data_IF_625276079831
#
_entry.id   IF_625276079831
#
_cell.length_a   1.000
_cell.length_b   1.000
_cell.length_c   1.000
_cell.angle_alpha   90.00
_cell.angle_beta   90.00
_cell.angle_gamma   90.00
#
_symmetry.space_group_name_H-M   'P 1'
#
loop_
_entity.id
_entity.type
_entity.pdbx_description
1 polymer ?
#
# COMPACT_ATOMS: atom_id res chain seq x y z
N UNK A 1 -10.56 -23.71 -17.03
CA UNK A 1 -9.80 -24.22 -15.50
C UNK A 1 -8.71 -22.70 -15.12
N UNK A 2 -8.83 -22.04 -14.05
CA UNK A 2 -8.03 -20.39 -14.22
C UNK A 2 -6.72 -21.39 -13.46
N UNK A 3 -5.53 -20.46 -14.13
CA UNK A 3 -4.35 -20.95 -13.73
C UNK A 3 -3.35 -19.69 -12.49
N UNK A 4 -3.37 -20.44 -11.76
CA UNK A 4 -2.76 -19.14 -10.40
C UNK A 4 -1.85 -18.34 -11.02
N UNK A 5 -1.61 -17.06 -10.93
CA UNK A 5 -0.53 -16.14 -10.98
C UNK A 5 0.07 -15.58 -10.12
N UNK A 6 1.61 -15.79 -9.78
CA UNK A 6 2.38 -15.03 -8.82
C UNK A 6 3.25 -14.05 -9.67
N UNK A 7 2.49 -12.85 -9.25
CA UNK A 7 3.16 -11.71 -10.13
C UNK A 7 4.40 -10.75 -8.92
N UNK A 8 6.04 -11.41 -9.40
CA UNK A 8 6.52 -10.53 -8.61
C UNK A 8 7.44 -9.13 -9.22
N UNK A 9 7.28 -7.98 -8.51
CA UNK A 9 7.50 -6.45 -8.62
C UNK A 9 8.24 -6.17 -8.26
N UNK A 10 8.99 -5.37 -8.65
CA UNK A 10 10.33 -4.61 -7.83
C UNK A 10 10.96 -3.90 -8.79
N UNK A 11 11.84 -2.52 -8.41
CA UNK A 11 13.15 -2.26 -9.39
C UNK A 11 14.03 -3.28 -9.76
N UNK A 12 15.17 -2.80 -10.26
CA UNK A 12 16.07 -3.42 -10.39
C UNK A 12 17.29 -3.29 -9.45
N UNK A 13 17.64 -4.54 -9.14
CA UNK A 13 18.76 -4.76 -8.02
C UNK A 13 17.63 -5.35 -6.75
N UNK A 14 16.29 -5.11 -6.57
CA UNK A 14 15.17 -4.99 -5.90
C UNK A 14 15.58 -7.16 -4.82
N UNK A 15 16.21 -7.92 -5.95
CA UNK A 15 15.93 -9.21 -5.24
C UNK A 15 15.02 -9.94 -5.76
N UNK A 16 14.54 -9.54 -6.34
CA UNK A 16 12.84 -10.63 -7.25
C UNK A 16 13.47 -12.22 -7.62
N UNK A 17 14.60 -12.12 -8.39
CA UNK A 17 14.90 -13.13 -9.17
C UNK A 17 15.84 -14.28 -7.98
N UNK A 18 16.34 -13.67 -6.82
CA UNK A 18 17.04 -14.86 -5.89
C UNK A 18 15.49 -15.29 -4.90
N UNK A 19 14.52 -14.05 -4.76
CA UNK A 19 13.47 -14.59 -4.00
C UNK A 19 12.55 -15.38 -5.01
N UNK A 20 12.19 -15.29 -6.08
CA UNK A 20 11.39 -16.57 -6.50
C UNK A 20 12.45 -17.56 -6.65
N UNK A 21 13.85 -17.46 -6.73
CA UNK A 21 14.49 -18.60 -6.49
C UNK A 21 14.38 -19.57 -5.69
N UNK A 22 14.45 -18.92 -4.78
CA UNK A 22 13.99 -19.37 -3.12
C UNK A 22 12.90 -19.96 -2.55
N UNK A 23 12.27 -19.60 -3.51
CA UNK A 23 10.39 -19.89 -3.45
C UNK A 23 10.70 -21.11 -4.07
N UNK A 24 10.91 -21.40 -5.07
CA UNK A 24 11.23 -22.28 -6.22
C UNK A 24 11.74 -23.41 -5.22
N UNK A 25 12.52 -23.48 -4.17
CA UNK A 25 12.93 -24.52 -3.35
C UNK A 25 11.95 -24.60 -2.20
N UNK A 26 11.10 -24.20 -2.22
CA UNK A 26 10.17 -24.30 -1.05
C UNK A 26 9.68 -25.43 -0.58
N UNK A 27 9.56 -26.27 -0.23
CA UNK A 27 9.04 -27.91 -0.03
C UNK A 27 6.94 -27.78 -0.22
N UNK A 28 6.59 -26.32 -0.19
CA UNK A 28 5.65 -26.30 -0.03
C UNK A 28 4.95 -25.39 -1.46
N UNK A 29 5.97 -25.29 -1.98
CA UNK A 29 5.78 -24.38 -3.43
C UNK A 29 6.11 -25.60 -4.80
N UNK A 30 7.02 -26.55 -4.59
CA UNK A 30 8.17 -27.51 -5.27
C UNK A 30 7.24 -29.14 -4.95
N UNK A 31 5.64 -28.88 -5.15
CA UNK A 31 4.75 -30.06 -5.29
C UNK A 31 4.99 -31.28 -6.02
N UNK A 32 5.58 -30.91 -7.65
CA UNK A 32 5.72 -31.51 -9.19
C UNK A 32 4.74 -30.90 -9.93
N UNK A 33 4.13 -29.79 -9.44
CA UNK A 33 3.31 -28.80 -10.07
C UNK A 33 4.21 -28.22 -11.89
N UNK A 34 3.27 -28.34 -12.92
CA UNK A 34 4.22 -27.68 -13.68
C UNK A 34 4.06 -26.07 -13.21
N UNK A 35 5.75 -25.34 -13.95
CA UNK A 35 5.30 -23.88 -13.51
C UNK A 35 6.40 -22.92 -14.77
N UNK A 36 5.27 -22.26 -15.42
CA UNK A 36 6.05 -21.42 -16.65
C UNK A 36 6.15 -19.92 -15.98
N UNK A 37 7.40 -20.20 -15.94
CA UNK A 37 8.11 -18.49 -15.47
C UNK A 37 8.33 -17.59 -16.39
N UNK A 38 7.43 -16.62 -16.68
CA UNK A 38 8.20 -15.20 -17.71
C UNK A 38 9.05 -14.32 -16.45
N UNK A 39 10.31 -14.14 -17.28
CA UNK A 39 11.32 -13.29 -17.04
C UNK A 39 11.34 -12.14 -17.70
N UNK A 40 10.61 -10.38 -17.31
CA UNK A 40 10.80 -9.74 -18.21
C UNK A 40 11.58 -8.54 -18.21
N UNK A 41 13.00 -9.28 -17.49
CA UNK A 41 14.19 -8.66 -17.00
C UNK A 41 15.40 -9.52 -17.34
N UNK A 42 16.63 -8.83 -17.94
CA UNK A 42 17.65 -9.84 -17.80
C UNK A 42 17.99 -9.03 -16.35
N UNK A 43 18.12 -9.53 -15.32
CA UNK A 43 18.73 -9.05 -13.99
C UNK A 43 20.39 -9.70 -13.94
N UNK A 44 21.16 -8.72 -13.27
CA UNK A 44 22.58 -9.47 -13.01
C UNK A 44 22.64 -11.05 -12.71
N UNK A 45 21.55 -11.75 -11.70
CA UNK A 45 21.49 -12.72 -11.37
C UNK A 45 20.59 -13.47 -12.65
N UNK A 46 21.61 -14.96 -13.14
CA UNK A 46 20.67 -15.90 -13.91
C UNK A 46 20.01 -16.80 -13.50
N UNK A 47 18.81 -17.55 -13.68
CA UNK A 47 18.05 -18.76 -12.73
C UNK A 47 18.88 -19.46 -13.33
N UNK A 48 19.36 -20.67 -12.19
CA UNK A 48 20.07 -21.73 -11.97
C UNK A 48 19.31 -23.00 -12.98
N UNK A 49 19.14 -23.50 -14.17
CA UNK A 49 19.24 -24.17 -14.69
C UNK A 49 18.99 -25.55 -14.10
N UNK A 50 19.71 -25.98 -13.18
CA UNK A 50 19.42 -27.32 -12.07
C UNK A 50 18.62 -27.23 -11.51
N UNK A 51 17.97 -25.81 -10.76
CA UNK A 51 16.72 -25.50 -9.88
C UNK A 51 15.99 -25.53 -10.66
N UNK A 52 15.96 -24.89 -12.03
CA UNK A 52 14.10 -25.15 -12.53
C UNK A 52 13.66 -26.60 -13.12
N UNK A 53 14.76 -27.44 -13.51
CA UNK A 53 14.66 -28.39 -14.00
C UNK A 53 14.07 -29.51 -12.82
N UNK A 54 14.60 -29.27 -11.43
CA UNK A 54 14.82 -29.73 -10.27
C UNK A 54 13.16 -29.66 -9.72
N UNK A 55 12.57 -28.26 -10.37
CA UNK A 55 11.03 -27.38 -9.94
C UNK A 55 10.01 -27.59 -11.05
N UNK A 56 10.30 -28.80 -11.83
CA UNK A 56 9.53 -28.39 -13.48
C UNK A 56 9.17 -26.96 -13.32
N UNK A 57 10.26 -26.33 -13.83
CA UNK A 57 9.87 -24.77 -14.17
C UNK A 57 10.30 -24.96 -15.85
N UNK A 58 9.43 -24.02 -16.31
CA UNK A 58 9.86 -23.73 -17.72
C UNK A 58 9.85 -21.93 -17.65
N UNK A 59 11.57 -21.77 -18.18
CA UNK A 59 12.02 -20.66 -18.15
C UNK A 59 11.19 -19.59 -19.38
N UNK A 60 10.82 -18.91 -19.60
CA UNK A 60 10.34 -17.86 -20.86
C UNK A 60 11.13 -16.17 -20.77
N UNK A 61 11.55 -16.13 -21.61
CA UNK A 61 12.14 -14.39 -21.00
C UNK A 61 11.12 -13.32 -22.26
N UNK A 62 10.77 -12.49 -22.12
CA UNK A 62 9.97 -11.22 -22.24
C UNK A 62 10.74 -9.79 -22.56
N UNK A 63 11.43 -9.91 -23.60
CA UNK A 63 12.58 -8.44 -23.52
C UNK A 63 11.97 -7.37 -23.55
N UNK A 64 10.33 -7.21 -24.26
CA UNK A 64 10.37 -6.10 -24.29
C UNK A 64 8.71 -6.22 -24.39
N UNK A 65 7.96 -4.75 -23.52
CA UNK A 65 6.75 -4.90 -22.94
C UNK A 65 5.95 -5.23 -24.01
N UNK A 66 5.68 -4.92 -24.83
CA UNK A 66 4.97 -5.55 -26.58
C UNK A 66 5.13 -6.62 -26.91
N UNK A 67 5.64 -7.74 -26.25
CA UNK A 67 5.88 -8.89 -26.39
C UNK A 67 5.04 -9.43 -25.53
N UNK A 68 4.52 -8.67 -24.38
CA UNK A 68 4.14 -8.89 -22.68
C UNK A 68 2.39 -8.89 -23.09
N UNK A 69 1.79 -9.60 -24.24
CA UNK A 69 0.68 -9.49 -24.77
C UNK A 69 -0.49 -10.50 -24.46
N UNK A 70 -1.87 -10.72 -24.70
CA UNK A 70 -2.78 -11.96 -24.46
C UNK A 70 -2.61 -12.67 -25.54
N UNK A 71 -2.62 -12.44 -26.95
CA UNK A 71 -2.47 -13.94 -27.70
C UNK A 71 -0.73 -14.34 -27.26
N UNK A 72 0.40 -13.56 -27.07
CA UNK A 72 1.18 -14.51 -27.00
C UNK A 72 1.38 -15.31 -25.18
N UNK A 73 0.95 -14.80 -24.25
CA UNK A 73 0.21 -15.32 -22.62
C UNK A 73 -0.53 -16.30 -23.06
N UNK A 74 -1.49 -16.52 -24.14
CA UNK A 74 -2.57 -17.62 -24.42
C UNK A 74 -1.49 -18.62 -25.26
N UNK A 75 -1.06 -18.21 -26.28
CA UNK A 75 0.28 -19.45 -27.07
C UNK A 75 0.95 -20.04 -26.02
N UNK A 76 1.97 -19.18 -24.74
CA UNK A 76 2.71 -20.74 -23.94
C UNK A 76 1.80 -21.05 -23.16
N UNK A 77 0.63 -20.52 -22.65
CA UNK A 77 -0.15 -21.67 -21.79
C UNK A 77 -0.37 -22.60 -22.60
N UNK A 78 -0.88 -22.92 -23.91
CA UNK A 78 -1.31 -24.08 -24.82
C UNK A 78 0.07 -24.81 -25.10
N UNK A 79 1.06 -23.89 -25.24
CA UNK A 79 2.33 -24.71 -24.94
C UNK A 79 2.79 -25.56 -24.16
N UNK A 80 2.89 -25.08 -23.09
CA UNK A 80 3.41 -25.58 -22.24
C UNK A 80 2.16 -26.49 -21.02
N UNK A 81 1.10 -26.27 -20.99
CA UNK A 81 0.01 -26.34 -19.89
C UNK A 81 0.39 -26.67 -18.62
N UNK A 82 0.61 -24.90 -18.18
CA UNK A 82 1.29 -25.27 -16.65
C UNK A 82 0.28 -25.32 -15.48
N UNK A 83 0.54 -25.66 -14.55
CA UNK A 83 0.01 -25.80 -13.40
C UNK A 83 -0.45 -24.76 -12.70
N UNK A 84 1.16 -23.95 -13.01
CA UNK A 84 0.91 -22.33 -12.39
C UNK A 84 1.69 -21.24 -13.23
N UNK A 85 1.61 -20.13 -13.11
CA UNK A 85 2.57 -19.36 -13.76
C UNK A 85 3.20 -17.98 -12.64
N UNK A 86 5.05 -17.67 -12.65
CA UNK A 86 5.19 -16.81 -12.49
C UNK A 86 5.41 -15.77 -13.34
N UNK A 87 5.50 -14.96 -12.63
CA UNK A 87 6.06 -13.52 -13.91
C UNK A 87 7.14 -12.63 -12.55
N UNK A 88 8.39 -12.53 -13.30
CA UNK A 88 8.99 -11.36 -12.87
C UNK A 88 8.91 -10.83 -13.61
N UNK A 89 8.26 -9.55 -13.17
CA UNK A 89 7.59 -8.31 -13.80
C UNK A 89 8.27 -7.58 -14.01
N UNK A 90 9.30 -6.24 -15.01
CA UNK A 90 9.43 -5.18 -15.04
C UNK A 90 9.10 -4.05 -14.21
N UNK A 91 9.94 -3.76 -13.29
CA UNK A 91 9.75 -2.30 -12.52
C UNK A 91 9.39 -1.19 -13.57
N UNK A 92 9.47 -1.19 -14.75
CA UNK A 92 9.94 0.37 -15.29
C UNK A 92 8.39 -0.26 -15.91
N UNK A 93 7.61 -1.32 -16.29
CA UNK A 93 6.66 -1.46 -16.97
C UNK A 93 5.41 -1.08 -16.72
N UNK A 94 4.27 -0.66 -17.43
CA UNK A 94 3.19 -0.43 -16.57
C UNK A 94 2.60 -1.56 -16.19
N UNK A 95 2.00 -1.34 -14.78
CA UNK A 95 1.06 -2.27 -13.80
C UNK A 95 -0.34 -2.43 -14.37
N UNK A 96 -0.91 -1.18 -14.98
CA UNK A 96 -2.12 -1.02 -15.31
C UNK A 96 -2.01 -2.17 -16.64
N UNK A 97 -1.19 -1.72 -17.84
CA UNK A 97 -1.32 -2.74 -19.01
C UNK A 97 -1.14 -4.29 -18.47
N UNK A 98 -0.03 -4.45 -17.81
CA UNK A 98 -0.04 -6.16 -17.12
C UNK A 98 -1.14 -6.34 -17.25
N UNK A 99 -1.77 -5.81 -16.24
CA UNK A 99 -3.25 -6.33 -15.68
C UNK A 99 -4.43 -6.31 -16.87
N UNK A 100 -4.30 -5.35 -17.92
CA UNK A 100 -5.34 -5.25 -19.11
C UNK A 100 -4.93 -6.60 -19.81
N UNK A 101 -3.67 -7.25 -20.13
CA UNK A 101 -2.78 -7.65 -21.31
C UNK A 101 -3.43 -9.53 -20.59
N UNK A 102 -3.84 -9.47 -19.37
CA UNK A 102 -4.42 -10.86 -18.38
C UNK A 102 -5.13 -10.89 -18.43
N UNK A 103 -6.44 -9.92 -18.39
CA UNK A 103 -7.10 -9.68 -18.91
C UNK A 103 -8.67 -11.03 -19.68
N UNK A 104 -9.31 -11.57 -19.58
CA UNK A 104 -9.70 -12.65 -20.37
C UNK A 104 -8.92 -13.62 -21.14
N UNK A 105 -7.49 -13.97 -20.00
CA UNK A 105 -6.73 -15.19 -20.60
C UNK A 105 -7.52 -16.35 -19.28
N UNK A 106 -6.82 -17.28 -19.07
CA UNK A 106 -7.58 -18.25 -18.34
C UNK A 106 -6.18 -17.98 -17.00
N UNK A 107 -5.68 -16.66 -17.08
CA UNK A 107 -4.25 -16.74 -16.30
C UNK A 107 -5.62 -15.79 -14.88
N UNK A 108 -5.30 -16.28 -13.80
CA UNK A 108 -5.57 -15.21 -13.00
C UNK A 108 -4.65 -14.55 -11.92
N UNK A 109 -4.44 -13.82 -11.50
CA UNK A 109 -3.65 -13.28 -10.41
C UNK A 109 -4.00 -13.94 -8.55
N UNK A 110 -3.52 -14.78 -8.45
CA UNK A 110 -3.37 -15.12 -7.16
C UNK A 110 -2.64 -14.48 -6.09
N UNK A 111 -1.61 -13.66 -6.54
CA UNK A 111 -0.59 -12.94 -5.66
C UNK A 111 0.22 -12.17 -6.10
N UNK A 112 0.20 -11.28 -5.58
CA UNK A 112 1.16 -9.53 -5.68
C UNK A 112 2.15 -9.64 -5.11
N UNK A 113 3.63 -9.80 -5.13
CA UNK A 113 4.60 -9.42 -4.37
C UNK A 113 5.62 -8.60 -4.72
N UNK A 114 5.91 -7.59 -3.60
CA UNK A 114 6.76 -6.16 -4.33
C UNK A 114 8.15 -6.36 -3.46
N UNK A 115 9.85 -6.74 -4.28
CA UNK A 115 10.49 -6.40 -3.50
C UNK A 115 11.17 -5.10 -3.35
N UNK A 116 11.98 -4.64 -2.46
CA UNK A 116 11.93 -3.52 -2.59
C UNK A 116 13.41 -3.29 -1.65
N UNK A 117 14.43 -2.71 -2.34
CA UNK A 117 16.05 -2.63 -1.55
C UNK A 117 16.24 -1.37 -0.68
N UNK A 118 16.66 -1.58 0.77
CA UNK A 118 16.31 -0.50 1.35
C UNK A 118 17.05 0.86 1.07
N UNK A 119 18.38 0.46 0.72
CA UNK A 119 19.22 1.12 0.36
C UNK A 119 19.04 2.29 -0.60
N UNK A 120 17.80 1.72 -1.62
CA UNK A 120 17.62 2.64 -2.37
C UNK A 120 16.36 3.24 -2.26
N UNK A 121 15.17 3.15 -1.33
CA UNK A 121 13.74 2.80 -1.32
C UNK A 121 13.41 4.96 -1.30
N UNK A 122 14.46 5.41 -0.97
CA UNK A 122 14.25 6.94 -0.82
C UNK A 122 14.55 7.26 -2.15
N UNK A 123 15.51 7.11 -3.00
CA UNK A 123 16.02 7.26 -4.11
C UNK A 123 14.53 7.00 -5.08
N UNK A 124 13.44 6.02 -5.54
CA UNK A 124 13.25 5.42 -6.02
C UNK A 124 11.68 6.02 -5.74
N UNK A 125 11.00 6.26 -4.45
CA UNK A 125 10.15 7.46 -3.80
C UNK A 125 10.06 8.64 -4.68
N UNK A 126 11.50 9.22 -4.25
CA UNK A 126 11.66 10.25 -4.71
C UNK A 126 11.54 10.90 -6.19
N UNK A 127 12.02 9.98 -7.46
CA UNK A 127 12.51 9.77 -8.63
C UNK A 127 11.28 8.65 -9.91
N UNK A 128 11.08 8.33 -8.67
CA UNK A 128 10.04 7.08 -9.75
C UNK A 128 8.33 6.81 -8.64
N UNK A 129 8.25 7.61 -8.09
CA UNK A 129 7.03 7.53 -7.04
C UNK A 129 5.89 7.15 -7.61
N UNK A 130 5.87 7.62 -9.19
CA UNK A 130 4.52 6.93 -10.02
C UNK A 130 4.47 5.41 -10.44
N UNK A 131 5.53 4.68 -10.21
CA UNK A 131 6.04 3.36 -10.53
C UNK A 131 6.04 2.74 -9.34
N UNK A 132 6.36 2.91 -8.60
CA UNK A 132 6.46 2.61 -7.09
C UNK A 132 5.06 2.06 -6.54
N UNK A 133 4.38 3.42 -6.49
CA UNK A 133 2.90 3.21 -5.74
C UNK A 133 2.03 2.84 -7.14
N UNK A 134 2.43 2.41 -8.09
CA UNK A 134 1.38 1.32 -9.24
C UNK A 134 1.63 0.11 -8.77
N UNK A 135 3.04 -0.07 -8.11
CA UNK A 135 3.02 -2.22 -7.47
C UNK A 135 2.79 -1.55 -6.53
N UNK A 136 2.92 -0.69 -5.38
CA UNK A 136 2.46 -1.30 -4.45
C UNK A 136 0.19 -0.99 -4.14
N UNK A 137 0.11 -0.26 -5.20
CA UNK A 137 -1.69 -0.11 -4.83
C UNK A 137 -2.13 -2.00 -5.33
N UNK A 138 -1.70 -2.72 -6.05
CA UNK A 138 -2.13 -3.94 -6.30
C UNK A 138 -1.55 -4.77 -5.23
N UNK A 139 -0.39 -4.27 -4.61
CA UNK A 139 0.71 -5.00 -3.78
C UNK A 139 -0.52 -6.06 -2.45
N UNK A 140 0.47 -7.35 -2.67
CA UNK A 140 -0.41 -8.40 -1.34
C UNK A 140 0.73 -8.49 -0.60
N UNK A 141 1.77 -8.26 -0.63
CA UNK A 141 2.98 -8.46 0.09
C UNK A 141 4.22 -7.21 -0.64
N UNK A 142 4.81 -6.29 0.35
CA UNK A 142 6.20 -6.04 0.36
C UNK A 142 7.22 -6.63 1.20
N UNK A 143 8.19 -6.90 0.53
CA UNK A 143 9.61 -7.18 0.96
C UNK A 143 10.75 -5.66 0.94
N UNK A 144 10.93 -5.35 1.80
CA UNK A 144 12.37 -4.61 2.05
C UNK A 144 13.26 -5.12 2.58
N UNK A 145 13.85 -5.47 1.33
CA UNK A 145 15.50 -6.23 1.99
C UNK A 145 16.76 -5.20 2.19
N UNK A 146 17.56 -5.69 3.02
CA UNK A 146 18.74 -4.85 3.18
C UNK A 146 18.59 -3.97 4.13
N UNK A 147 17.57 -4.42 5.06
CA UNK A 147 17.59 -3.25 5.83
C UNK A 147 18.16 -3.10 7.63
N UNK A 148 18.94 -2.04 7.71
CA UNK A 148 19.55 -1.66 9.19
C UNK A 148 18.69 -0.90 10.23
N UNK A 149 18.82 -1.76 11.03
CA UNK A 149 18.29 -0.79 12.51
C UNK A 149 18.42 0.65 12.33
N UNK A 150 19.47 1.37 11.75
CA UNK A 150 18.71 2.83 11.37
C UNK A 150 17.82 3.79 10.73
N UNK A 151 17.64 2.86 9.62
CA UNK A 151 16.70 3.02 8.61
C UNK A 151 15.05 3.62 9.02
N UNK A 152 14.45 4.21 8.47
CA UNK A 152 13.08 4.74 9.07
C UNK A 152 12.14 3.81 8.75
N UNK A 153 12.42 2.49 8.75
CA UNK A 153 11.20 1.28 8.30
C UNK A 153 9.98 2.07 8.71
N UNK A 154 9.75 2.37 10.23
CA UNK A 154 8.14 3.07 10.34
C UNK A 154 7.67 3.29 9.34
N UNK A 155 8.61 4.18 8.74
CA UNK A 155 8.03 5.74 7.68
C UNK A 155 7.74 4.99 7.07
N UNK A 156 8.96 4.42 6.40
CA UNK A 156 8.11 3.54 4.92
C UNK A 156 7.17 2.45 4.84
N UNK A 157 7.32 1.92 5.90
CA UNK A 157 5.77 0.88 6.19
C UNK A 157 4.09 1.90 5.98
N UNK A 158 4.51 2.89 6.73
CA UNK A 158 3.64 4.08 6.62
C UNK A 158 3.12 4.94 5.15
N UNK A 159 3.99 4.98 4.45
CA UNK A 159 3.93 5.51 2.75
C UNK A 159 3.51 4.28 2.72
N UNK A 160 3.93 3.10 2.36
CA UNK A 160 3.41 2.23 1.60
C UNK A 160 1.76 1.63 2.30
N UNK A 161 1.34 1.98 3.19
CA UNK A 161 0.36 1.87 3.77
C UNK A 161 -0.61 2.73 3.72
N UNK A 162 -0.29 4.37 3.49
CA UNK A 162 -0.87 5.25 2.41
C UNK A 162 -1.35 4.46 1.46
N UNK A 163 -0.97 4.45 0.46
CA UNK A 163 -1.54 3.97 -0.45
C UNK A 163 -1.96 2.56 -0.50
N UNK A 164 -1.33 1.50 0.04
CA UNK A 164 -2.78 0.32 0.15
C UNK A 164 -2.40 -0.47 1.21
N UNK A 165 -3.41 -0.16 2.24
CA UNK A 165 -3.89 -0.48 3.57
C UNK A 165 -3.22 -2.06 3.91
N UNK A 166 -4.33 -2.71 3.14
CA UNK A 166 -3.99 -4.35 2.65
C UNK A 166 -2.91 -4.97 2.54
N UNK A 167 -1.78 -4.38 2.04
CA UNK A 167 -0.41 -4.90 1.66
C UNK A 167 0.28 -5.54 2.84
N UNK A 168 0.95 -6.40 3.35
CA UNK A 168 1.92 -7.02 4.11
C UNK A 168 3.08 -6.26 4.07
N UNK A 169 3.95 -5.76 4.99
CA UNK A 169 5.24 -5.13 5.13
C UNK A 169 5.61 -5.73 5.53
N UNK A 170 6.94 -6.04 5.56
CA UNK A 170 8.04 -6.91 6.02
C UNK A 170 9.24 -6.34 5.69
N UNK A 171 10.14 -6.31 6.33
CA UNK A 171 12.25 -6.13 6.67
C UNK A 171 12.62 -6.68 6.86
N UNK A 172 13.42 -7.13 5.67
CA UNK A 172 14.86 -8.03 5.81
C UNK A 172 15.68 -7.39 5.86
N UNK A 173 17.01 -8.59 6.88
CA UNK A 173 18.07 -7.85 7.08
C UNK A 173 19.54 -8.12 6.40
N UNK A 174 20.26 -7.86 6.31
CA UNK A 174 21.41 -8.16 4.80
C UNK A 174 21.93 -9.35 5.06
N UNK A 175 22.07 -10.01 6.91
CA UNK A 175 22.95 -10.85 7.57
C UNK A 175 22.12 -11.70 8.74
N UNK A 176 20.85 -11.87 8.55
CA UNK A 176 19.93 -11.83 9.50
C UNK A 176 20.77 -11.25 10.83
N UNK A 177 21.10 -10.29 11.08
CA UNK A 177 21.12 -9.11 12.00
C UNK A 177 20.07 -8.74 12.58
N UNK A 178 19.38 -8.54 13.54
CA UNK A 178 18.88 -7.93 14.67
C UNK A 178 18.64 -6.56 14.53
N UNK A 179 17.85 -6.08 13.65
CA UNK A 179 17.10 -5.04 13.53
C UNK A 179 16.47 -3.64 14.62
N UNK A 180 16.09 -4.71 15.77
CA UNK A 180 15.61 -4.50 16.88
C UNK A 180 14.24 -3.76 16.40
N UNK A 181 13.29 -3.89 17.38
CA UNK A 181 12.17 -2.69 17.37
C UNK A 181 12.18 -1.75 16.23
N UNK A 182 11.28 -1.48 15.49
CA UNK A 182 11.25 -0.25 14.90
C UNK A 182 10.40 0.83 15.85
N UNK A 183 11.82 1.98 15.19
CA UNK A 183 11.32 2.98 15.92
C UNK A 183 10.22 4.01 15.39
N UNK A 184 9.15 3.99 15.77
CA UNK A 184 7.97 4.60 15.54
C UNK A 184 7.21 6.25 16.10
N UNK A 185 8.22 6.56 16.70
CA UNK A 185 8.50 7.92 16.85
C UNK A 185 7.26 8.57 15.92
N UNK A 186 6.54 9.01 16.76
CA UNK A 186 5.32 10.08 16.51
C UNK A 186 5.79 11.58 15.88
N UNK A 187 5.68 12.40 14.96
CA UNK A 187 6.28 13.82 15.11
C UNK A 187 4.95 14.80 16.50
N UNK A 188 4.12 13.96 16.68
CA UNK A 188 3.25 14.90 17.50
C UNK A 188 3.27 13.67 18.86
N UNK A 189 3.15 14.44 19.66
CA UNK A 189 2.77 13.49 21.11
C UNK A 189 1.58 13.27 21.59
N UNK A 190 1.56 11.61 21.64
CA UNK A 190 0.29 10.96 21.65
C UNK A 190 0.23 10.47 23.37
N UNK A 191 1.21 10.73 24.21
CA UNK A 191 1.10 11.07 25.92
C UNK A 191 -0.17 11.29 26.28
N UNK A 192 -0.51 12.58 26.05
CA UNK A 192 -1.71 13.15 26.28
C UNK A 192 -3.23 12.97 25.99
N UNK A 193 -4.20 12.93 26.78
CA UNK A 193 -5.69 12.47 26.58
C UNK A 193 -6.19 13.46 25.23
N UNK A 194 -5.57 14.75 25.35
CA UNK A 194 -5.45 15.95 23.89
C UNK A 194 -4.66 15.64 23.13
N UNK A 195 -4.81 15.18 21.88
CA UNK A 195 -3.40 15.27 21.06
C UNK A 195 -3.47 16.45 19.96
N UNK A 196 -2.54 17.39 19.79
CA UNK A 196 -2.68 18.69 19.15
C UNK A 196 -2.23 18.31 17.70
N UNK A 197 -3.02 18.21 16.55
CA UNK A 197 -2.15 17.61 15.37
C UNK A 197 -1.77 19.11 14.31
N UNK A 198 -0.33 19.18 13.91
CA UNK A 198 -0.11 20.26 12.92
C UNK A 198 -0.75 19.92 11.57
N UNK A 199 -0.78 20.23 10.79
CA UNK A 199 -1.24 20.57 9.31
C UNK A 199 -0.27 19.21 8.14
N UNK A 200 1.02 19.78 8.52
CA UNK A 200 1.54 18.68 7.70
C UNK A 200 1.59 16.96 8.15
N UNK A 201 1.40 17.06 9.93
CA UNK A 201 0.94 15.90 10.65
C UNK A 201 -0.15 15.14 10.49
N UNK A 202 -1.25 15.36 9.64
CA UNK A 202 -2.54 14.86 9.42
C UNK A 202 -2.56 13.47 8.28
N UNK A 203 -1.49 13.39 7.67
CA UNK A 203 -0.90 12.37 6.67
C UNK A 203 -0.66 10.97 7.90
N UNK A 204 -0.11 11.45 8.49
CA UNK A 204 0.94 10.34 9.37
C UNK A 204 -0.09 9.22 10.59
N UNK A 205 -0.85 10.75 11.33
CA UNK A 205 -1.99 10.65 11.85
C UNK A 205 -3.15 9.57 11.23
N UNK A 206 -3.46 10.04 10.10
CA UNK A 206 -4.34 9.34 9.43
C UNK A 206 -3.70 7.28 9.18
N UNK A 207 -2.68 7.25 8.97
CA UNK A 207 -2.24 5.97 8.52
C UNK A 207 -2.31 5.20 9.87
N UNK A 208 -1.55 6.01 10.96
CA UNK A 208 -1.06 5.79 11.96
C UNK A 208 -2.47 5.30 13.14
N UNK A 209 -3.34 6.10 12.91
CA UNK A 209 -4.38 6.39 13.75
C UNK A 209 -5.60 4.54 13.21
N UNK A 210 -5.24 4.02 12.21
CA UNK A 210 -5.73 2.97 11.05
C UNK A 210 -5.04 1.77 11.65
N UNK A 211 -3.36 1.96 11.65
CA UNK A 211 -2.89 0.44 11.99
C UNK A 211 -2.20 0.36 13.44
N UNK A 212 -2.25 1.44 14.32
CA UNK A 212 -2.96 1.17 15.87
C UNK A 212 -4.00 2.32 16.25
N UNK A 213 -5.28 1.79 16.04
CA UNK A 213 -6.41 2.16 16.57
C UNK A 213 -6.23 2.39 18.40
N UNK A 214 -5.94 1.69 19.01
CA UNK A 214 -5.99 1.19 20.11
C UNK A 214 -5.16 2.55 21.02
N UNK A 215 -4.15 2.95 20.13
CA UNK A 215 -3.21 4.10 20.58
C UNK A 215 -4.03 5.52 20.82
N UNK A 216 -4.94 5.32 19.93
CA UNK A 216 -5.84 6.63 19.60
C UNK A 216 -7.46 6.46 20.30
N UNK A 217 -8.05 5.25 21.08
CA UNK A 217 -8.92 4.77 21.94
C UNK A 217 -9.34 6.13 22.72
N UNK A 218 -10.33 6.63 23.08
CA UNK A 218 -10.86 7.59 23.87
C UNK A 218 -9.98 8.48 23.97
N UNK A 219 -9.14 9.37 22.92
CA UNK A 219 -8.41 10.26 23.15
C UNK A 219 -9.09 11.46 22.55
N UNK A 220 -8.61 12.54 22.83
CA UNK A 220 -8.87 13.45 22.14
C UNK A 220 -8.14 13.73 21.06
N UNK A 221 -8.80 13.93 19.35
CA UNK A 221 -8.32 14.79 18.60
C UNK A 221 -8.66 16.06 18.35
N UNK A 222 -7.17 17.38 18.37
CA UNK A 222 -7.50 18.65 18.13
C UNK A 222 -7.05 18.92 16.45
N UNK A 223 -7.33 18.73 15.52
CA UNK A 223 -6.84 19.18 14.09
C UNK A 223 -7.80 20.06 13.01
N UNK A 224 -7.00 20.81 12.09
CA UNK A 224 -7.62 21.16 11.41
C UNK A 224 -7.60 20.27 9.94
N UNK A 225 -8.95 20.39 9.52
CA UNK A 225 -9.68 19.30 8.67
C UNK A 225 -10.94 20.29 7.43
N UNK A 226 -11.31 19.90 6.90
CA UNK A 226 -11.95 20.04 5.37
C UNK A 226 -12.93 18.95 5.43
N UNK A 227 -14.33 19.99 5.40
CA UNK A 227 -15.64 18.97 5.72
C UNK A 227 -15.76 18.61 4.44
N UNK A 228 -16.26 17.11 4.44
CA UNK A 228 -17.04 16.02 3.45
C UNK A 228 -18.84 15.83 3.93
N UNK A 229 -19.41 16.03 2.85
CA UNK A 229 -20.66 16.15 3.31
C UNK A 229 -21.27 14.85 1.74
N UNK A 230 -22.09 14.02 2.07
CA UNK A 230 -22.61 13.46 1.13
C UNK A 230 -23.66 12.55 1.78
N UNK A 231 -25.00 12.43 0.62
CA UNK A 231 -25.99 11.63 1.04
C UNK A 231 -26.12 10.48 1.32
N UNK A 232 -24.97 9.81 1.13
CA UNK A 232 -24.45 8.21 1.50
C UNK A 232 -24.14 8.11 2.92
N UNK A 233 -23.80 9.23 3.48
CA UNK A 233 -23.43 9.17 4.81
C UNK A 233 -24.65 9.12 5.83
N UNK A 234 -24.51 8.45 6.98
CA UNK A 234 -25.61 8.47 7.84
C UNK A 234 -25.96 9.60 8.58
N UNK A 235 -27.57 9.83 8.42
CA UNK A 235 -27.72 11.24 9.31
C UNK A 235 -27.05 11.72 10.19
N UNK A 236 -26.42 12.85 10.66
CA UNK A 236 -25.89 13.49 11.73
C UNK A 236 -24.58 13.10 11.73
N UNK A 237 -23.92 12.55 10.85
CA UNK A 237 -22.66 12.35 10.41
C UNK A 237 -21.72 13.21 9.51
N UNK A 238 -20.57 13.49 9.27
CA UNK A 238 -19.63 14.28 8.03
C UNK A 238 -18.38 13.73 8.26
N UNK A 239 -17.42 13.65 7.01
CA UNK A 239 -15.94 13.20 6.91
C UNK A 239 -14.88 13.91 7.05
N UNK A 240 -14.45 14.94 8.29
CA UNK A 240 -13.68 15.39 8.57
C UNK A 240 -12.24 14.83 8.28
N UNK A 241 -11.88 15.61 7.01
CA UNK A 241 -10.75 14.91 6.01
C UNK A 241 -9.80 15.90 5.00
N UNK A 242 -8.63 15.78 4.65
CA UNK A 242 -8.05 16.42 3.84
C UNK A 242 -7.85 15.41 2.47
N UNK A 243 -7.53 16.44 1.28
CA UNK A 243 -7.45 15.75 0.53
C UNK A 243 -5.92 15.12 0.38
N UNK A 244 -5.31 14.01 0.23
CA UNK A 244 -3.57 13.41 -0.23
C UNK A 244 -3.34 12.78 -1.28
N UNK A 245 -2.29 13.58 -2.27
CA UNK A 245 -1.52 12.91 -3.29
C UNK A 245 -0.77 12.37 -2.76
N UNK A 246 -1.37 10.73 -3.80
CA UNK A 246 0.11 9.71 -3.63
C UNK A 246 1.01 9.56 -4.39
N UNK A 247 0.54 9.53 -5.92
CA UNK A 247 1.64 9.82 -6.57
C UNK A 247 1.92 10.97 -7.62
N UNK A 248 0.60 11.49 -7.55
CA UNK A 248 0.61 12.58 -9.00
C UNK A 248 -0.87 13.05 -8.64
N UNK A 249 -1.35 14.70 -9.12
CA UNK A 249 -2.02 15.00 -9.19
C UNK A 249 -3.44 14.56 -9.43
N UNK A 250 -3.74 13.51 -10.40
CA UNK A 250 -4.75 13.04 -11.09
C UNK A 250 -5.02 11.69 -10.17
N UNK A 251 -3.57 11.49 -8.52
CA UNK A 251 -4.42 10.33 -7.93
C UNK A 251 -4.61 11.22 -6.62
N UNK A 252 -5.34 12.38 -6.28
CA UNK A 252 -5.65 12.88 -5.89
C UNK A 252 -6.98 12.38 -4.65
N UNK A 253 -6.77 11.96 -3.48
CA UNK A 253 -7.76 11.34 -3.32
C UNK A 253 -8.49 12.01 -1.57
N UNK A 254 -9.54 12.12 -1.03
CA UNK A 254 -9.98 12.42 0.18
C UNK A 254 -10.40 11.32 1.43
N UNK A 255 -9.19 12.03 2.23
CA UNK A 255 -8.77 10.77 3.36
C UNK A 255 -9.01 11.07 4.90
N UNK A 256 -10.29 10.79 5.16
CA UNK A 256 -10.61 11.17 6.52
C UNK A 256 -11.43 9.77 7.36
N UNK A 257 -11.96 10.12 8.38
CA UNK A 257 -12.97 9.15 9.36
C UNK A 257 -14.58 9.63 9.80
N UNK A 258 -15.27 8.71 9.51
CA UNK A 258 -16.37 9.17 9.82
C UNK A 258 -16.18 9.91 11.24
N UNK A 259 -17.17 10.76 11.33
CA UNK A 259 -17.44 11.55 12.27
C UNK A 259 -18.69 12.22 12.59
N UNK A 260 -19.45 11.41 14.00
CA UNK A 260 -20.47 12.05 14.44
C UNK A 260 -20.59 12.88 15.16
N UNK A 261 -22.03 14.14 14.79
CA UNK A 261 -22.11 15.16 15.36
C UNK A 261 -23.04 15.40 16.64
N UNK A 262 -23.74 14.10 17.45
CA UNK A 262 -24.95 13.82 18.24
C UNK A 262 -24.73 14.64 19.33
N UNK A 263 -22.85 14.23 19.50
CA UNK A 263 -22.29 14.93 21.30
C UNK A 263 -22.15 15.80 21.04
N UNK A 264 -21.83 16.80 20.14
CA UNK A 264 -21.35 18.31 19.80
C UNK A 264 -22.50 19.25 20.08
N UNK A 265 -22.15 20.21 20.99
CA UNK A 265 -23.14 21.52 21.72
C UNK A 265 -23.03 22.87 20.58
N UNK A 266 -22.23 22.67 19.26
CA UNK A 266 -21.79 24.07 18.66
C UNK A 266 -22.93 24.36 18.10
N UNK A 267 -23.02 25.45 17.85
CA UNK A 267 -24.25 26.31 16.58
C UNK A 267 -23.70 26.05 15.34
N UNK A 268 -22.35 25.92 15.30
CA UNK A 268 -21.39 25.41 13.38
C UNK A 268 -22.24 24.33 13.24
N UNK A 269 -22.54 23.40 13.81
CA UNK A 269 -22.99 21.94 13.42
C UNK A 269 -24.28 22.27 12.69
N UNK A 270 -25.18 23.56 12.76
CA UNK A 270 -26.12 23.63 11.98
C UNK A 270 -25.48 24.38 10.42
N UNK A 271 -24.75 24.68 10.82
CA UNK A 271 -24.22 25.75 9.50
C UNK A 271 -22.76 24.54 8.88
N UNK A 272 -22.61 23.53 8.97
CA UNK A 272 -21.52 23.07 8.41
C UNK A 272 -21.62 22.53 7.03
N UNK A 273 -20.95 23.33 6.44
CA UNK A 273 -21.18 23.27 4.79
C UNK A 273 -20.16 22.03 4.47
N UNK A 274 -20.53 21.54 3.26
CA UNK A 274 -19.14 20.61 2.37
C UNK A 274 -18.06 21.86 2.15
N UNK A 275 -17.10 21.36 1.82
CA UNK A 275 -15.85 21.68 1.83
C UNK A 275 -15.41 23.26 2.75
N UNK A 276 -15.94 23.10 3.80
CA UNK A 276 -15.75 24.07 4.64
C UNK A 276 -14.77 23.60 5.36
N UNK A 277 -13.24 24.91 5.87
CA UNK A 277 -12.26 24.33 6.46
C UNK A 277 -12.73 24.44 8.01
N UNK A 278 -12.66 23.60 8.95
CA UNK A 278 -12.88 23.77 10.26
C UNK A 278 -11.98 23.41 11.21
N UNK A 279 -11.49 24.13 12.26
CA UNK A 279 -11.09 23.20 13.79
C UNK A 279 -12.04 22.73 14.42
N UNK A 280 -11.21 20.62 14.20
CA UNK A 280 -12.40 20.07 15.06
C UNK A 280 -11.36 19.59 16.16
N UNK A 281 -12.43 19.55 17.29
CA UNK A 281 -12.17 18.38 18.47
C UNK A 281 -12.81 17.73 18.62
N UNK A 282 -12.50 16.10 18.45
CA UNK A 282 -13.19 14.96 18.28
C UNK A 282 -12.62 13.98 19.63
N UNK A 283 -13.62 12.90 20.23
CA UNK A 283 -13.13 11.92 20.50
C UNK A 283 -12.86 10.66 19.40
N UNK A 284 -11.90 10.32 19.61
CA UNK A 284 -11.52 8.99 18.74
C UNK A 284 -12.48 7.57 19.57
N UNK A 285 -13.20 6.72 19.52
CA UNK A 285 -13.34 5.54 19.34
C UNK A 285 -13.14 4.50 18.26
N UNK A 286 -13.13 3.09 18.73
CA UNK A 286 -12.73 2.03 17.97
C UNK A 286 -13.63 1.18 17.65
N UNK A 287 -14.47 1.37 17.05
CA UNK A 287 -15.73 1.19 16.12
C UNK A 287 -16.16 0.18 15.08
N UNK A 288 -16.69 -1.07 14.68
CA UNK A 288 -17.29 -1.61 13.56
C UNK A 288 -17.49 -0.18 12.30
N UNK A 289 -17.31 -0.04 11.42
CA UNK A 289 -17.43 1.00 10.35
C UNK A 289 -17.82 0.26 8.91
N UNK A 290 -19.03 -0.14 8.31
CA UNK A 290 -19.37 -0.96 6.83
C UNK A 290 -18.52 -0.13 6.12
N UNK A 291 -18.18 1.03 6.22
CA UNK A 291 -17.21 1.51 4.65
C UNK A 291 -16.06 1.14 4.82
N UNK A 292 -15.19 0.52 6.34
CA UNK A 292 -13.42 0.12 6.44
C UNK A 292 -13.96 -1.01 6.31
N UNK A 293 -14.84 -1.54 6.55
CA UNK A 293 -15.37 -3.45 6.62
C UNK A 293 -14.97 -3.85 7.79
N UNK A 294 -13.90 -3.38 8.77
CA UNK A 294 -13.17 -3.84 10.28
C UNK A 294 -13.73 -2.64 11.29
N UNK A 295 -12.95 -3.09 12.06
CA UNK A 295 -13.01 -2.22 13.39
C UNK A 295 -11.97 -0.99 13.31
N UNK A 296 -12.39 0.06 13.74
CA UNK A 296 -11.45 1.15 13.17
C UNK A 296 -12.20 2.50 13.84
N UNK A 297 -11.08 3.59 13.62
CA UNK A 297 -11.24 4.73 14.36
C UNK A 297 -12.32 5.75 13.52
N UNK A 298 -13.17 5.57 14.95
CA UNK A 298 -14.46 6.61 14.32
C UNK A 298 -14.44 7.76 15.21
N UNK A 299 -14.79 9.24 15.08
CA UNK A 299 -14.86 10.85 15.92
C UNK A 299 -15.99 10.71 16.00
N UNK A 300 -16.04 11.61 16.65
CA UNK A 300 -16.98 12.06 17.99
C UNK A 300 -16.95 13.80 18.59
N UNK A 301 -17.57 14.35 17.31
CA UNK A 301 -17.08 15.67 17.69
C UNK A 301 -17.62 16.27 19.05
N UNK A 302 -16.98 16.66 19.29
CA UNK A 302 -16.65 17.56 20.54
C UNK A 302 -17.32 19.06 20.84
N UNK A 303 -16.04 19.76 19.61
CA UNK A 303 -16.46 21.43 19.22
C UNK A 303 -16.11 21.01 17.74
N UNK A 304 -16.74 22.51 16.50
CA UNK A 304 -16.33 22.44 16.02
C UNK A 304 -16.36 24.40 15.70
N UNK A 305 -14.87 24.50 14.71
CA UNK A 305 -15.27 26.02 14.65
C UNK A 305 -15.08 26.14 13.11
N UNK A 306 -15.21 27.20 12.53
CA UNK A 306 -14.61 27.38 10.92
C UNK A 306 -13.14 28.19 10.97
N UNK A 307 -12.43 27.70 10.18
CA UNK A 307 -10.86 27.97 10.25
C UNK A 307 -11.16 28.54 8.26
N UNK A 308 -9.95 28.82 8.61
CA UNK A 308 -9.47 29.58 7.34
C UNK A 308 -8.18 28.20 6.92
N UNK A 309 -8.10 28.10 5.79
CA UNK A 309 -7.40 26.84 4.89
C UNK A 309 -6.35 26.55 5.76
N UNK A 310 -5.27 25.44 5.88
CA UNK A 310 -3.36 25.60 5.74
C UNK A 310 -3.33 25.95 4.55
N UNK A 311 -1.89 26.38 5.11
CA UNK A 311 -0.78 27.32 4.01
C UNK A 311 -0.71 25.67 2.96
N UNK A 312 -0.69 24.48 2.76
CA UNK A 312 -0.72 23.18 1.92
C UNK A 312 -2.01 22.80 1.69
N UNK A 313 -2.67 22.57 1.03
CA UNK A 313 -3.92 21.88 1.36
C UNK A 313 -4.06 20.33 1.21
N UNK A 314 -2.78 19.84 0.59
CA UNK A 314 -2.68 18.52 0.11
C UNK A 314 -2.06 17.97 1.35
N UNK A 315 -1.97 16.70 1.61
CA UNK A 315 -1.36 16.01 2.22
C UNK A 315 -0.32 15.36 1.08
N UNK A 316 0.88 15.17 1.42
CA UNK A 316 1.67 14.29 0.42
C UNK A 316 2.21 13.18 1.57
N UNK A 317 2.11 11.66 1.43
CA UNK A 317 2.96 11.11 1.94
C UNK A 317 4.81 10.13 1.19
#
# INVERSE_FOLDING_TARGET
MEIPVYVFMGFLESGKTSFIQDTLEEDYFNNGERTLLFACEEGMEEYDEELLKKTNTTLVYVEEEEDFNKDFLISKVLQYYPDRVIIEYNGMWSVERMMTEMDDTPLLVFQTIVTVNGETFDLYMNNMRSLAVEMYKIAEMVIINRCTAEMPRATWRRSIKAVNRRAQVLFESVDDDDMGEEDDTLPFDIEGDEIHLEDEDYGIWFVDAMERPEVYDGKTMVMKTRVFKSIRLPKGCFVPGRHAMTCCADDIQFIGYLCHTNHAKSSTIKSLKNKMWVNLTAEVRIEYNKEYGEEGPVLYAKRVEAAEPPVDELVYF
#
